data_IF_478915831418
#
_entry.id   IF_478915831418
#
_cell.length_a   1.000
_cell.length_b   1.000
_cell.length_c   1.000
_cell.angle_alpha   90.00
_cell.angle_beta   90.00
_cell.angle_gamma   90.00
#
_symmetry.space_group_name_H-M   'P 1'
#
loop_
_entity.id
_entity.type
_entity.pdbx_description
1 polymer ?
#
# COMPACT_ATOMS: atom_id res chain seq x y z
N UNK A 1 7.57 6.61 -8.35
CA UNK A 1 6.57 5.76 -9.26
C UNK A 1 5.51 5.74 -7.93
N UNK A 2 4.47 5.37 -8.84
CA UNK A 2 3.16 5.55 -7.79
C UNK A 2 2.60 3.88 -7.21
N UNK A 3 2.79 3.43 -6.16
CA UNK A 3 2.32 2.25 -5.80
C UNK A 3 1.28 2.14 -4.73
N UNK A 4 0.52 1.05 -4.69
CA UNK A 4 -1.16 0.88 -4.22
C UNK A 4 -0.86 0.19 -3.60
N UNK A 5 -0.41 -0.95 -2.53
CA UNK A 5 -0.29 -2.59 -1.90
C UNK A 5 -1.75 -2.68 -1.15
N UNK A 6 -1.82 -3.74 -1.87
CA UNK A 6 -3.59 -4.55 -1.05
C UNK A 6 -3.03 -5.61 -0.30
N UNK A 7 -3.16 -5.80 0.75
CA UNK A 7 -2.47 -6.69 1.53
C UNK A 7 -3.15 -6.88 3.08
N UNK A 8 -3.76 -8.29 2.96
CA UNK A 8 -5.22 -8.15 4.20
C UNK A 8 -4.44 -8.52 5.89
N UNK A 9 -2.81 -8.93 5.57
CA UNK A 9 -2.02 -8.93 6.47
C UNK A 9 -1.41 -7.67 7.64
N UNK A 10 -2.16 -7.08 8.52
CA UNK A 10 -1.79 -5.61 8.30
C UNK A 10 0.34 -5.54 8.77
N UNK A 11 1.21 -6.76 9.11
CA UNK A 11 2.35 -6.67 9.45
C UNK A 11 3.00 -6.33 8.40
N UNK A 12 2.55 -7.51 7.22
CA UNK A 12 3.10 -7.44 5.99
C UNK A 12 2.53 -5.90 5.04
N UNK A 13 1.81 -5.73 4.63
CA UNK A 13 1.07 -4.30 5.07
C UNK A 13 2.15 -3.40 5.38
N UNK A 14 2.05 -2.98 6.23
CA UNK A 14 2.93 -2.02 6.84
C UNK A 14 4.10 -2.08 6.54
N UNK A 15 4.92 -3.75 6.48
CA UNK A 15 6.33 -3.82 6.23
C UNK A 15 6.56 -3.61 4.27
N UNK A 16 5.43 -3.92 3.51
CA UNK A 16 5.84 -3.63 2.41
C UNK A 16 5.95 -1.89 2.32
N UNK A 17 4.78 -1.21 2.56
CA UNK A 17 4.86 0.29 2.50
C UNK A 17 5.96 0.73 2.75
N UNK A 18 6.80 0.24 4.26
CA UNK A 18 7.96 1.09 5.07
C UNK A 18 9.15 1.15 3.21
N UNK A 19 9.23 -0.39 3.24
CA UNK A 19 10.55 -0.74 2.03
C UNK A 19 10.49 -0.15 1.03
N UNK A 20 9.20 -0.14 0.17
CA UNK A 20 8.85 0.84 -0.61
C UNK A 20 9.08 1.92 -0.72
N UNK A 21 8.60 2.21 0.01
CA UNK A 21 9.14 4.16 0.47
C UNK A 21 10.30 4.52 0.78
N UNK A 22 11.25 3.84 1.31
CA UNK A 22 12.33 4.15 1.19
C UNK A 22 13.39 3.49 0.16
N UNK A 23 12.73 3.31 -0.78
CA UNK A 23 13.28 3.06 -2.18
C UNK A 23 12.77 4.33 -3.26
N UNK A 24 11.72 5.23 -1.93
CA UNK A 24 11.41 6.51 -2.87
C UNK A 24 10.36 6.28 -3.77
N UNK A 25 9.37 5.05 -3.45
CA UNK A 25 8.26 5.36 -4.16
C UNK A 25 7.22 6.10 -3.42
N UNK A 26 6.38 6.86 -3.89
CA UNK A 26 5.02 7.31 -3.38
C UNK A 26 3.80 6.00 -3.11
N UNK A 27 3.66 5.98 -1.69
CA UNK A 27 3.09 4.53 -1.87
C UNK A 27 1.84 4.80 -1.19
N UNK A 28 0.51 4.10 -1.60
CA UNK A 28 -0.49 4.18 -0.58
C UNK A 28 -1.29 2.24 -0.30
N UNK A 29 -1.86 2.17 0.53
CA UNK A 29 -1.68 0.72 1.19
C UNK A 29 -3.26 1.06 2.11
N UNK A 30 -3.85 -0.25 1.35
CA UNK A 30 -5.72 -0.97 2.13
C UNK A 30 -5.16 -2.03 2.73
N UNK A 31 -6.09 -2.69 3.24
CA UNK A 31 -6.41 -3.67 4.22
C UNK A 31 -7.17 -4.88 2.54
N UNK A 32 -8.31 -4.23 1.83
CA UNK A 32 -8.66 -5.06 0.85
C UNK A 32 -9.14 -4.14 -0.29
N UNK A 33 -9.88 -4.60 -1.01
CA UNK A 33 -9.96 -4.03 -2.12
C UNK A 33 -10.93 -2.92 -2.26
N UNK A 34 -11.64 -2.46 -1.16
CA UNK A 34 -12.93 -2.04 -1.30
C UNK A 34 -12.38 -0.48 -0.65
N UNK A 35 -11.05 -0.64 0.61
CA UNK A 35 -10.50 -0.11 0.75
C UNK A 35 -9.31 0.88 -0.55
N UNK A 36 -8.87 -0.33 -1.49
CA UNK A 36 -8.33 0.30 -2.11
C UNK A 36 -8.95 1.09 -3.33
N UNK A 37 -10.21 0.70 -3.27
CA UNK A 37 -10.60 2.00 -4.14
C UNK A 37 -10.95 3.47 -4.36
N UNK A 38 -11.32 3.94 -3.12
CA UNK A 38 -10.99 5.22 -2.41
C UNK A 38 -9.54 5.99 -2.96
N UNK A 39 -8.18 4.67 -3.64
CA UNK A 39 -6.99 5.23 -3.89
C UNK A 39 -7.21 5.47 -5.62
N UNK A 40 -8.00 5.11 -6.23
CA UNK A 40 -8.63 5.40 -7.75
C UNK A 40 -9.41 6.26 -8.50
N UNK A 41 -9.96 6.87 -7.33
CA UNK A 41 -10.94 8.09 -7.10
C UNK A 41 -10.29 9.13 -7.77
#
# INVERSE_FOLDING_TARGET
MRVLVVEDNALLRHHLKVQLQELGHQVDAAEDAKEADYYLG
#
